data_IF_325702216663
#
_entry.id   IF_325702216663
#
_cell.length_a   1.000
_cell.length_b   1.000
_cell.length_c   1.000
_cell.angle_alpha   90.00
_cell.angle_beta   90.00
_cell.angle_gamma   90.00
#
_symmetry.space_group_name_H-M   'P 1'
#
loop_
_entity.id
_entity.type
_entity.pdbx_description
1 polymer ?
#
# COMPACT_ATOMS: atom_id res chain seq x y z
N UNK A 1 1.14 -18.69 15.00
CA UNK A 1 0.38 -18.71 13.51
C UNK A 1 0.34 -17.69 13.91
N UNK A 2 -0.21 -16.88 12.04
CA UNK A 2 -0.71 -15.39 12.07
C UNK A 2 -2.15 -15.53 12.27
N UNK A 3 -2.86 -14.49 13.35
CA UNK A 3 -4.29 -14.69 13.25
C UNK A 3 -5.05 -12.80 12.50
N UNK A 4 -3.84 -12.34 12.54
CA UNK A 4 -4.63 -11.02 12.21
C UNK A 4 -4.13 -10.86 10.85
N UNK A 5 -4.81 -9.85 9.81
CA UNK A 5 -4.73 -9.27 8.88
C UNK A 5 -2.99 -9.60 8.19
N UNK A 6 -3.50 -10.20 7.20
CA UNK A 6 -2.13 -10.59 6.50
C UNK A 6 -1.58 -9.26 5.53
N UNK A 7 -0.49 -9.26 5.28
CA UNK A 7 0.51 -8.00 4.37
C UNK A 7 -0.17 -8.40 2.70
N UNK A 8 -0.76 -7.83 2.22
CA UNK A 8 -1.14 -6.98 0.66
C UNK A 8 0.44 -7.92 0.12
N UNK A 9 0.31 -8.39 -1.29
CA UNK A 9 1.72 -8.50 -1.99
C UNK A 9 1.62 -7.53 -3.10
N UNK A 10 2.91 -7.24 -3.80
CA UNK A 10 3.17 -6.31 -4.72
C UNK A 10 2.54 -6.81 -5.90
N UNK A 11 0.94 -6.05 -6.46
CA UNK A 11 0.66 -6.55 -7.69
C UNK A 11 1.98 -6.86 -8.74
N UNK A 12 1.51 -8.26 -9.44
CA UNK A 12 2.97 -8.08 -10.73
C UNK A 12 1.88 -7.43 -11.91
N UNK A 13 2.54 -6.23 -12.50
CA UNK A 13 2.61 -5.29 -13.64
C UNK A 13 0.86 -6.61 -14.81
N UNK A 14 1.63 -7.52 -14.79
CA UNK A 14 0.67 -8.03 -15.87
C UNK A 14 -0.34 -9.41 -15.09
N UNK A 15 -0.61 -8.72 -13.83
CA UNK A 15 -1.86 -9.79 -13.35
C UNK A 15 -3.12 -8.35 -12.57
N UNK A 16 -2.43 -7.21 -12.81
CA UNK A 16 -3.67 -5.89 -12.42
C UNK A 16 -4.73 -6.09 -13.35
N UNK A 17 -5.78 -6.19 -12.86
CA UNK A 17 -7.17 -5.92 -13.77
C UNK A 17 -8.23 -4.73 -13.05
N UNK A 18 -8.52 -4.04 -13.39
CA UNK A 18 -9.31 -2.92 -13.22
C UNK A 18 -10.69 -3.80 -12.10
N UNK A 19 -10.69 -4.95 -13.06
CA UNK A 19 -11.96 -6.07 -12.17
C UNK A 19 -11.96 -6.20 -10.51
N UNK A 20 -10.81 -6.26 -9.88
CA UNK A 20 -9.81 -6.26 -8.59
C UNK A 20 -9.59 -5.49 -8.21
N UNK A 21 -10.05 -4.31 -8.42
CA UNK A 21 -9.96 -2.72 -7.84
C UNK A 21 -10.97 -2.72 -6.73
N UNK A 22 -10.36 -2.33 -5.48
CA UNK A 22 -11.57 -2.12 -4.43
C UNK A 22 -11.45 -1.24 -3.59
N UNK A 23 -9.98 -0.35 -3.79
CA UNK A 23 -10.04 1.01 -3.21
C UNK A 23 -8.98 1.42 -3.74
N UNK A 24 -8.61 3.04 -3.33
CA UNK A 24 -7.66 3.59 -3.73
C UNK A 24 -7.41 4.38 -2.23
N UNK A 25 -6.02 4.26 -1.94
CA UNK A 25 -6.12 5.26 -0.39
C UNK A 25 -4.93 6.16 -0.47
N UNK A 26 -5.00 7.37 0.22
CA UNK A 26 -3.90 8.02 0.31
C UNK A 26 -3.29 8.36 1.20
N UNK A 27 -1.57 7.80 1.45
CA UNK A 27 -1.44 7.74 2.64
C UNK A 27 -0.60 8.79 2.96
N UNK A 28 -0.28 9.47 4.37
CA UNK A 28 0.53 10.78 4.61
C UNK A 28 0.92 10.32 5.73
N UNK A 29 2.40 11.09 5.76
CA UNK A 29 3.17 11.31 7.28
C UNK A 29 3.89 9.68 7.29
N UNK A 30 4.04 8.76 6.26
CA UNK A 30 4.75 7.36 6.65
C UNK A 30 6.23 7.72 6.92
N UNK A 31 6.47 7.00 7.96
CA UNK A 31 7.75 7.25 8.59
C UNK A 31 8.74 6.13 8.10
N UNK A 32 9.79 6.60 8.11
CA UNK A 32 10.99 5.59 7.87
C UNK A 32 12.02 5.44 6.54
N UNK A 33 12.35 4.54 5.91
CA UNK A 33 12.57 4.80 5.31
C UNK A 33 11.68 4.08 3.90
N UNK A 34 12.16 4.43 2.54
CA UNK A 34 11.15 3.74 1.40
C UNK A 34 10.53 2.60 2.07
N UNK A 35 11.27 1.70 2.05
CA UNK A 35 10.89 0.27 2.59
C UNK A 35 9.99 0.23 3.66
N UNK A 36 10.36 0.69 4.88
CA UNK A 36 9.66 0.82 5.74
C UNK A 36 8.21 1.33 4.90
N UNK A 37 8.02 2.56 4.67
CA UNK A 37 6.90 3.27 3.71
C UNK A 37 5.88 1.99 2.93
N UNK A 38 6.45 1.13 2.32
CA UNK A 38 5.65 0.69 1.36
C UNK A 38 5.22 -0.67 1.98
N UNK A 39 6.40 -0.66 3.21
CA UNK A 39 5.88 -2.41 4.03
C UNK A 39 4.48 -2.06 5.20
N UNK A 40 4.48 -0.53 5.12
CA UNK A 40 3.35 0.23 6.21
C UNK A 40 1.61 0.31 5.42
N UNK A 41 1.92 0.22 3.94
CA UNK A 41 1.20 0.45 2.87
C UNK A 41 0.48 -0.96 2.40
N UNK A 42 1.54 -1.89 2.75
CA UNK A 42 1.08 -3.05 2.44
C UNK A 42 0.30 -3.96 3.52
N UNK A 43 0.42 -3.99 4.64
CA UNK A 43 -0.40 -3.68 5.84
C UNK A 43 -1.79 -3.25 6.07
N UNK A 44 -1.82 -2.03 5.53
CA UNK A 44 -3.17 -1.15 5.33
C UNK A 44 -4.23 -2.19 4.37
N UNK A 45 -3.24 -2.21 3.67
CA UNK A 45 -4.30 -2.92 2.36
C UNK A 45 -4.54 -4.50 2.74
N UNK A 46 -3.85 -5.07 3.26
CA UNK A 46 -4.03 -6.44 3.83
C UNK A 46 -5.54 -6.26 4.61
N UNK A 47 -5.71 -5.00 5.75
CA UNK A 47 -6.02 -4.61 6.64
C UNK A 47 -7.17 -4.47 5.69
N UNK A 48 -7.45 -4.22 4.50
CA UNK A 48 -8.72 -4.04 4.08
C UNK A 48 -9.42 -4.99 3.35
N UNK A 49 -8.86 -6.36 3.41
CA UNK A 49 -8.73 -7.53 2.70
C UNK A 49 -8.17 -7.09 1.22
N UNK A 50 -7.31 -7.00 1.01
CA UNK A 50 -6.43 -6.77 -0.22
C UNK A 50 -5.66 -8.13 -0.09
N UNK A 51 -5.82 -8.23 -1.82
CA UNK A 51 -4.39 -9.15 -1.32
C UNK A 51 -3.30 -8.51 -2.13
N UNK A 52 -3.53 -7.99 -3.25
CA UNK A 52 -2.39 -6.95 -3.78
C UNK A 52 -2.61 -6.05 -3.72
N UNK A 53 -1.47 -4.79 -3.76
CA UNK A 53 -2.03 -3.30 -3.87
C UNK A 53 -0.74 -2.82 -4.88
N UNK A 54 -1.03 -2.10 -5.70
CA UNK A 54 -0.21 -0.80 -6.28
C UNK A 54 -0.07 0.30 -5.78
N UNK A 55 1.39 0.70 -5.74
CA UNK A 55 1.57 2.27 -5.09
C UNK A 55 1.59 3.13 -6.92
N UNK A 56 0.81 3.73 -6.75
CA UNK A 56 0.41 4.81 -7.64
C UNK A 56 1.90 6.18 -7.70
N UNK A 57 1.86 7.14 -6.60
CA UNK A 57 2.84 7.50 -6.39
C UNK A 57 3.43 7.29 -4.99
N UNK A 58 5.29 7.67 -4.99
CA UNK A 58 5.53 7.97 -3.62
C UNK A 58 6.46 8.98 -3.13
N UNK A 59 6.29 9.99 -2.14
CA UNK A 59 7.17 11.19 -2.32
C UNK A 59 7.29 11.69 -0.81
N UNK A 60 8.47 12.52 -1.14
CA UNK A 60 9.47 12.02 0.33
C UNK A 60 8.72 13.60 0.69
N UNK A 61 8.42 13.80 1.92
CA UNK A 61 7.58 15.04 2.87
C UNK A 61 8.43 15.89 3.63
N UNK A 62 8.82 17.02 3.61
CA UNK A 62 9.54 17.27 4.85
C UNK A 62 9.18 17.82 5.91
N UNK A 63 8.12 18.40 5.54
CA UNK A 63 7.37 19.06 6.58
C UNK A 63 5.97 18.64 7.09
N UNK A 64 5.24 18.02 7.49
CA UNK A 64 6.11 16.83 8.60
C UNK A 64 7.47 15.81 8.07
N UNK A 65 8.75 15.42 8.38
CA UNK A 65 9.03 14.77 7.46
C UNK A 65 8.43 13.38 7.80
N UNK A 66 8.62 12.33 6.51
CA UNK A 66 7.88 11.38 6.09
C UNK A 66 7.62 10.85 4.62
N UNK A 67 6.59 9.99 4.35
CA UNK A 67 6.35 9.92 2.90
C UNK A 67 5.07 10.15 2.71
N UNK A 68 4.44 10.50 1.20
CA UNK A 68 2.96 10.56 1.12
C UNK A 68 3.32 9.47 -0.40
N UNK A 69 1.91 9.25 -0.03
CA UNK A 69 1.77 7.73 -0.85
C UNK A 69 0.12 7.78 -1.62
N UNK A 70 0.32 7.57 -2.41
CA UNK A 70 -0.63 6.59 -2.92
C UNK A 70 -1.29 4.98 -3.87
N UNK A 71 -1.72 4.13 -3.43
CA UNK A 71 -2.24 2.71 -3.67
C UNK A 71 -3.45 2.47 -4.04
N UNK A 72 -3.63 1.66 -5.03
CA UNK A 72 -4.78 1.01 -5.18
C UNK A 72 -4.59 -0.22 -4.88
N UNK A 73 -6.02 -0.51 -4.09
CA UNK A 73 -5.84 -2.11 -3.84
C UNK A 73 -6.37 -2.96 -4.43
N UNK A 74 -6.78 -4.15 -4.41
CA UNK A 74 -7.00 -5.05 -5.53
C UNK A 74 -7.23 -6.64 -4.56
N UNK A 75 -8.51 -7.30 -4.84
CA UNK A 75 -8.40 -8.16 -4.45
C UNK A 75 -7.75 -9.97 -4.92
#
# INVERSE_FOLDING_TARGET
LSTGAQSAELAPADRVTPLSEIAEITFNDLPGSPQEAEQAIARTAGQHGASYYRILRMEEQAHPLGWRASAILYL
#
